data_IF_290281683463
#
_entry.id   IF_290281683463
#
_cell.length_a   1.000
_cell.length_b   1.000
_cell.length_c   1.000
_cell.angle_alpha   90.00
_cell.angle_beta   90.00
_cell.angle_gamma   90.00
#
_symmetry.space_group_name_H-M   'P 1'
#
loop_
_entity.id
_entity.type
_entity.pdbx_description
1 polymer ?
#
# COMPACT_ATOMS: atom_id res chain seq x y z
N UNK A 1 30.08 -6.63 -2.94
CA UNK A 1 28.91 -5.61 -3.86
C UNK A 1 27.90 -5.83 -2.68
N UNK A 2 27.06 -4.97 -2.07
CA UNK A 2 26.26 -5.22 -0.67
C UNK A 2 25.05 -5.11 -1.59
N UNK A 3 24.89 -5.39 -2.19
CA UNK A 3 23.32 -6.01 -2.85
C UNK A 3 23.26 -6.81 -3.09
N UNK A 4 22.80 -8.12 -1.97
CA UNK A 4 22.68 -9.23 -2.10
C UNK A 4 21.03 -8.82 -2.42
N UNK A 5 20.60 -9.23 -3.59
CA UNK A 5 19.12 -8.56 -3.87
C UNK A 5 18.49 -10.09 -3.08
N UNK A 6 18.18 -9.99 -1.82
CA UNK A 6 16.66 -10.77 -1.09
C UNK A 6 16.01 -10.65 -2.08
N UNK A 7 15.25 -11.65 -2.79
CA UNK A 7 14.69 -12.01 -4.08
C UNK A 7 13.32 -11.00 -3.26
N UNK A 8 12.81 -9.71 -3.71
CA UNK A 8 11.67 -9.27 -3.37
C UNK A 8 10.17 -10.36 -2.86
N UNK A 9 10.39 -10.63 -1.01
CA UNK A 9 9.73 -11.73 -0.80
C UNK A 9 8.46 -11.59 -0.54
N UNK A 10 7.53 -11.64 -1.31
CA UNK A 10 5.84 -11.32 -0.48
C UNK A 10 5.88 -12.13 0.66
N UNK A 11 6.95 -12.89 0.86
CA UNK A 11 6.22 -14.17 2.29
C UNK A 11 5.32 -13.61 3.27
N UNK A 12 5.58 -12.69 3.61
CA UNK A 12 5.18 -11.82 4.39
C UNK A 12 3.76 -10.86 4.85
N UNK A 13 2.75 -10.95 5.16
CA UNK A 13 1.45 -10.23 5.35
C UNK A 13 2.06 -8.71 5.35
N UNK A 14 1.52 -7.38 4.51
CA UNK A 14 1.79 -6.24 5.09
C UNK A 14 1.56 -5.79 6.41
N UNK A 15 2.29 -4.58 6.76
CA UNK A 15 1.70 -4.58 8.47
C UNK A 15 1.89 -2.64 8.41
N UNK A 16 1.18 -1.92 9.12
CA UNK A 16 1.34 -0.74 9.45
C UNK A 16 2.11 -0.84 11.25
N UNK A 17 3.24 0.02 11.20
CA UNK A 17 3.54 0.19 12.77
C UNK A 17 3.97 1.67 13.12
N UNK A 18 3.81 1.99 14.26
CA UNK A 18 3.94 2.84 14.99
C UNK A 18 5.77 2.93 15.96
N UNK A 19 6.08 4.01 15.50
CA UNK A 19 7.57 3.80 15.89
C UNK A 19 7.27 4.96 17.56
N UNK A 20 8.02 5.17 18.63
CA UNK A 20 8.15 6.53 19.14
C UNK A 20 9.39 6.72 18.69
N UNK A 21 9.61 8.09 18.29
CA UNK A 21 10.81 8.76 17.42
C UNK A 21 11.99 9.27 19.04
N UNK A 22 11.04 9.24 20.03
CA UNK A 22 12.15 9.65 21.11
C UNK A 22 13.33 8.90 21.89
N UNK A 23 12.27 7.29 21.56
CA UNK A 23 13.22 5.83 21.96
C UNK A 23 13.96 5.41 21.13
N UNK A 24 12.80 5.01 20.16
CA UNK A 24 12.92 4.48 19.08
C UNK A 24 11.98 2.89 19.31
N UNK A 25 11.07 2.94 20.09
CA UNK A 25 10.56 1.84 20.48
C UNK A 25 8.62 1.48 19.55
N UNK A 26 8.84 0.07 19.15
CA UNK A 26 7.84 0.51 18.59
C UNK A 26 6.43 -0.05 19.54
N UNK A 27 5.12 1.51 19.58
CA UNK A 27 4.51 1.19 20.01
C UNK A 27 2.77 0.28 19.51
N UNK A 28 2.93 -0.06 18.25
CA UNK A 28 1.72 -0.83 17.96
C UNK A 28 2.35 -1.38 16.41
N UNK A 29 2.13 -2.55 16.57
CA UNK A 29 2.14 -3.19 15.19
C UNK A 29 0.77 -3.61 14.58
N UNK A 30 0.22 -3.89 13.43
CA UNK A 30 -0.98 -4.10 13.06
C UNK A 30 -0.74 -4.68 11.54
N UNK A 31 -1.26 -6.44 11.57
CA UNK A 31 -0.98 -6.82 10.35
C UNK A 31 -2.08 -7.19 9.37
N UNK A 32 -2.10 -6.87 8.43
CA UNK A 32 -3.10 -6.45 7.25
C UNK A 32 -3.37 -8.06 6.78
N UNK A 33 -4.81 -8.63 6.97
CA UNK A 33 -5.72 -9.56 6.70
C UNK A 33 -5.49 -9.88 4.58
N UNK A 34 -5.26 -10.57 4.36
CA UNK A 34 -5.26 -10.95 2.62
C UNK A 34 -6.38 -10.15 2.49
N UNK A 35 -7.54 -10.73 2.78
CA UNK A 35 -8.86 -9.70 2.42
C UNK A 35 -8.96 -7.97 2.64
N UNK A 36 -7.80 -7.53 2.78
CA UNK A 36 -7.99 -6.35 3.18
C UNK A 36 -6.43 -5.65 2.39
N UNK A 37 -5.01 -6.38 2.24
CA UNK A 37 -3.78 -6.08 1.52
C UNK A 37 -3.63 -7.70 1.15
N UNK A 38 -3.92 -8.08 0.31
CA UNK A 38 -2.78 -9.69 -0.60
C UNK A 38 -1.89 -9.80 -0.49
N UNK A 39 -1.50 -10.12 0.24
CA UNK A 39 0.69 -9.98 0.16
C UNK A 39 1.11 -10.52 -0.64
N UNK A 40 0.61 -10.93 -2.17
CA UNK A 40 1.44 -11.76 -3.42
C UNK A 40 0.42 -10.41 -4.34
N UNK A 41 0.07 -9.43 -4.17
CA UNK A 41 -0.71 -8.42 -5.20
C UNK A 41 -0.67 -7.17 -4.93
N UNK A 42 -0.81 -6.72 -3.50
CA UNK A 42 -0.98 -5.49 -3.06
C UNK A 42 0.22 -4.61 -3.35
N UNK A 43 0.25 -3.07 -4.06
CA UNK A 43 1.26 -2.39 -4.08
C UNK A 43 1.24 -1.59 -3.24
N UNK A 44 1.12 -1.41 -2.04
CA UNK A 44 0.98 -0.37 -0.71
C UNK A 44 2.08 0.77 -0.83
N UNK A 45 1.96 2.26 -1.64
CA UNK A 45 2.41 3.33 -1.84
C UNK A 45 2.45 4.18 -1.03
N UNK A 46 1.60 5.04 -0.50
CA UNK A 46 0.97 6.02 -0.11
C UNK A 46 0.45 6.13 1.04
N UNK A 47 1.29 6.76 2.14
CA UNK A 47 -0.27 6.80 3.44
C UNK A 47 -0.11 7.77 3.39
N UNK A 48 -1.96 8.88 4.07
CA UNK A 48 -2.32 9.96 5.26
C UNK A 48 -2.86 9.45 6.12
N UNK A 49 -2.56 10.68 7.23
CA UNK A 49 -3.12 10.30 8.29
C UNK A 49 -4.22 11.38 8.96
N UNK A 50 -5.07 11.05 9.18
CA UNK A 50 -5.80 11.65 10.46
C UNK A 50 -5.63 11.58 12.01
N UNK A 51 -4.92 12.41 12.45
CA UNK A 51 -4.51 11.95 13.42
C UNK A 51 -5.38 12.68 14.82
N UNK A 52 -6.68 13.10 14.29
CA UNK A 52 -7.66 13.34 15.14
C UNK A 52 -8.78 12.26 15.05
N UNK A 53 -8.74 11.51 13.88
CA UNK A 53 -9.56 10.45 14.23
C UNK A 53 -9.00 8.65 14.50
N UNK A 54 -7.30 8.95 14.71
CA UNK A 54 -6.05 8.11 14.55
C UNK A 54 -7.13 7.35 13.64
N UNK A 55 -6.73 7.32 11.94
CA UNK A 55 -7.07 6.85 10.94
C UNK A 55 -5.74 6.76 9.65
N UNK A 56 -5.56 6.15 9.04
CA UNK A 56 -4.58 6.12 8.43
C UNK A 56 -5.30 5.37 7.02
N UNK A 57 -5.15 6.09 5.78
CA UNK A 57 -5.39 5.53 4.23
C UNK A 57 -4.35 5.48 3.66
N UNK A 58 -4.27 4.50 2.53
CA UNK A 58 -3.26 3.93 2.02
C UNK A 58 -3.57 3.38 0.90
N UNK A 59 -2.59 4.20 0.19
CA UNK A 59 -3.18 3.57 -1.53
C UNK A 59 -2.48 2.33 -1.83
N UNK A 60 -3.40 1.67 -2.54
CA UNK A 60 -2.76 -0.10 -3.27
C UNK A 60 -2.63 -0.17 -4.77
N UNK A 61 -1.88 0.72 -5.17
CA UNK A 61 -1.44 0.95 -6.48
C UNK A 61 -1.50 -0.13 -7.37
N UNK A 62 -1.22 -1.64 -6.58
CA UNK A 62 -0.94 -2.71 -7.70
C UNK A 62 -2.06 -3.47 -8.08
N UNK A 63 -3.51 -2.99 -7.01
CA UNK A 63 -4.66 -3.72 -7.66
C UNK A 63 -5.80 -2.77 -7.19
N UNK A 64 -5.18 -1.34 -7.45
CA UNK A 64 -6.59 0.08 -7.54
C UNK A 64 -7.37 -0.40 -6.27
N UNK A 65 -6.71 0.06 -5.15
CA UNK A 65 -7.67 0.42 -4.01
C UNK A 65 -7.25 1.49 -3.09
N UNK A 66 -8.18 1.15 -1.80
CA UNK A 66 -7.57 2.49 -0.92
C UNK A 66 -7.96 1.28 0.71
N UNK A 67 -6.75 1.68 1.59
CA UNK A 67 -6.94 0.84 2.28
C UNK A 67 -7.03 1.49 3.59
N UNK A 68 -8.11 1.35 4.55
CA UNK A 68 -8.46 2.41 5.85
C UNK A 68 -8.08 1.84 6.93
N UNK A 69 -7.37 2.09 7.75
CA UNK A 69 -6.97 1.49 8.91
C UNK A 69 -7.32 2.54 10.30
N UNK A 70 -8.31 1.75 11.26
CA UNK A 70 -8.63 2.27 12.25
C UNK A 70 -7.87 2.18 13.43
N UNK A 71 -7.13 2.86 14.16
CA UNK A 71 -5.99 2.66 15.24
C UNK A 71 -6.75 1.94 16.71
N UNK A 72 -7.97 3.03 16.61
CA UNK A 72 -8.84 3.19 18.19
C UNK A 72 -9.61 1.56 18.17
N UNK A 73 -10.13 1.31 17.16
CA UNK A 73 -10.74 0.41 16.96
C UNK A 73 -9.69 -1.47 16.51
N UNK A 74 -8.29 -1.16 15.88
CA UNK A 74 -7.89 -2.15 15.45
C UNK A 74 -8.44 -2.64 14.01
N UNK A 75 -9.60 -1.92 13.64
CA UNK A 75 -10.19 -2.51 12.52
C UNK A 75 -9.52 -2.00 11.16
N UNK A 76 -9.69 -2.78 10.13
CA UNK A 76 -9.28 -2.23 8.53
C UNK A 76 -10.26 -2.66 7.60
N UNK A 77 -10.47 -1.83 6.50
CA UNK A 77 -11.16 -2.19 5.21
C UNK A 77 -10.22 -1.44 3.98
N UNK A 78 -10.59 -2.67 3.26
CA UNK A 78 -10.54 -2.08 1.65
C UNK A 78 -11.94 -1.48 0.74
N UNK A 79 -11.42 -0.41 0.31
CA UNK A 79 -11.81 0.25 -0.44
C UNK A 79 -11.65 0.34 -1.87
N UNK A 80 -12.38 -0.74 -2.84
CA UNK A 80 -12.09 -0.85 -4.16
C UNK A 80 -13.73 -0.36 -4.90
N UNK A 81 -12.97 0.70 -5.97
CA UNK A 81 -14.14 0.35 -7.23
C UNK A 81 -13.18 0.36 -8.28
N UNK A 82 -14.11 0.78 -9.66
CA UNK A 82 -13.76 0.39 -10.97
C UNK A 82 -12.28 1.98 -11.11
N UNK A 83 -12.96 3.11 -10.82
CA UNK A 83 -12.48 4.15 -10.46
C UNK A 83 -11.12 4.55 -9.74
N UNK A 84 -11.24 3.31 -8.85
CA UNK A 84 -9.88 3.80 -7.93
C UNK A 84 -8.51 2.18 -8.75
N UNK A 85 -9.15 1.88 -10.40
CA UNK A 85 -7.76 1.75 -11.31
C UNK A 85 -7.40 2.59 -11.93
N UNK A 86 -6.54 1.82 -12.75
CA UNK A 86 -5.78 2.75 -13.90
C UNK A 86 -6.82 2.35 -14.84
N UNK A 87 -6.82 3.75 -16.05
CA UNK A 87 -7.99 3.85 -17.24
C UNK A 87 -7.00 2.97 -18.16
N UNK A 88 -7.29 1.60 -18.44
CA UNK A 88 -6.52 1.12 -18.97
C UNK A 88 -6.83 1.46 -21.00
N UNK A 89 -7.39 1.97 -20.89
CA UNK A 89 -7.17 3.01 -22.32
C UNK A 89 -6.33 4.11 -22.59
N UNK A 90 -5.71 4.27 -21.55
CA UNK A 90 -4.62 5.19 -21.51
C UNK A 90 -3.64 4.53 -21.85
N UNK A 91 -2.90 5.43 -22.74
CA UNK A 91 -1.44 5.13 -23.17
C UNK A 91 -0.42 6.51 -23.12
N UNK A 92 1.11 6.28 -22.38
CA UNK A 92 1.39 7.77 -21.83
C UNK A 92 2.77 7.57 -22.93
N UNK A 93 3.06 8.62 -24.02
CA UNK A 93 4.20 8.56 -25.06
C UNK A 93 5.28 9.41 -24.32
N UNK A 94 6.46 8.94 -24.15
CA UNK A 94 7.35 9.87 -23.76
C UNK A 94 8.58 9.44 -23.97
N UNK A 95 9.09 10.51 -24.65
CA UNK A 95 10.27 10.45 -25.86
C UNK A 95 10.15 9.79 -26.92
N UNK A 96 9.04 9.53 -27.54
CA UNK A 96 8.21 8.86 -28.63
C UNK A 96 8.11 7.62 -28.62
N UNK A 97 8.07 6.83 -26.78
CA UNK A 97 8.18 5.23 -26.68
C UNK A 97 6.58 5.03 -26.15
N UNK A 98 5.54 4.80 -26.58
CA UNK A 98 4.17 4.94 -26.10
C UNK A 98 4.35 3.32 -24.96
N UNK A 99 4.02 3.81 -23.72
CA UNK A 99 3.96 2.36 -22.74
C UNK A 99 2.60 2.29 -22.97
N UNK A 100 2.31 0.82 -22.71
CA UNK A 100 0.91 0.45 -21.90
C UNK A 100 0.66 0.69 -20.92
N UNK A 101 -0.52 0.73 -20.44
CA UNK A 101 -1.17 1.05 -18.83
C UNK A 101 -0.67 0.15 -17.66
N UNK A 102 -0.71 -0.98 -18.49
CA UNK A 102 -0.01 -1.72 -16.95
C UNK A 102 1.37 -2.07 -16.95
N UNK A 103 2.64 -1.19 -17.33
CA UNK A 103 3.58 -0.70 -16.80
C UNK A 103 4.12 -0.20 -15.52
N UNK A 104 3.11 0.78 -15.50
CA UNK A 104 3.19 1.53 -14.41
C UNK A 104 2.06 0.73 -13.10
N UNK A 105 1.46 -0.79 -13.05
CA UNK A 105 0.84 -0.93 -12.36
C UNK A 105 1.22 -2.19 -11.05
#
# INVERSE_FOLDING_TARGET
>A
SILDAAAESNACPPKIIIINLVNGTVVNSFTFSDSVAQHNATFLNDIVLDLTQQRAYISDAGTGAIIAYDRQSGASRRFADVTTKADASVHFTIEGVTYPPEQFT
#
